data_IF_066840303666
#
_entry.id   IF_066840303666
#
_cell.length_a   1.000
_cell.length_b   1.000
_cell.length_c   1.000
_cell.angle_alpha   90.00
_cell.angle_beta   90.00
_cell.angle_gamma   90.00
#
_symmetry.space_group_name_H-M   'P 1'
#
loop_
_entity.id
_entity.type
_entity.pdbx_description
1 polymer ?
#
# COMPACT_ATOMS: atom_id res chain seq x y z
N UNK A 1 18.81 -4.17 22.23
CA UNK A 1 18.01 -3.33 20.85
C UNK A 1 17.13 -4.65 20.18
N UNK A 2 16.30 -4.29 19.43
CA UNK A 2 15.21 -4.80 18.52
C UNK A 2 16.63 -5.27 17.37
N UNK A 3 15.98 -6.48 17.03
CA UNK A 3 17.00 -7.44 16.30
C UNK A 3 16.23 -7.34 14.63
N UNK A 4 15.94 -5.85 14.22
CA UNK A 4 15.47 -5.77 12.83
C UNK A 4 16.26 -6.36 11.99
N UNK A 5 17.29 -7.13 11.80
CA UNK A 5 18.46 -7.58 10.65
C UNK A 5 17.56 -8.92 10.41
N UNK A 6 17.63 -9.43 11.40
CA UNK A 6 17.20 -10.81 11.94
C UNK A 6 15.95 -11.08 11.79
N UNK A 7 15.07 -10.05 12.16
CA UNK A 7 13.39 -10.36 11.62
C UNK A 7 13.63 -10.05 10.19
N UNK A 8 13.61 -8.87 9.49
CA UNK A 8 13.36 -8.79 8.28
C UNK A 8 14.39 -9.64 7.15
N UNK A 9 14.86 -10.52 7.60
CA UNK A 9 15.86 -12.03 6.86
C UNK A 9 15.04 -12.91 6.72
N UNK A 10 14.31 -13.15 8.20
CA UNK A 10 13.26 -13.63 8.32
C UNK A 10 11.94 -13.96 7.36
N UNK A 11 11.14 -12.41 7.99
CA UNK A 11 10.25 -11.61 7.03
C UNK A 11 10.28 -12.23 5.39
N UNK A 12 11.66 -11.98 4.80
CA UNK A 12 11.83 -11.98 3.55
C UNK A 12 12.38 -13.10 3.11
N UNK A 13 12.96 -14.18 3.58
CA UNK A 13 12.85 -15.88 3.50
C UNK A 13 11.88 -16.61 3.20
N UNK A 14 10.10 -16.09 4.15
CA UNK A 14 9.38 -16.28 4.03
C UNK A 14 8.70 -16.25 3.07
N UNK A 15 8.86 -15.16 2.05
CA UNK A 15 8.06 -14.54 0.95
C UNK A 15 8.48 -15.18 -0.28
N UNK A 16 7.17 -15.98 -1.00
CA UNK A 16 7.46 -16.39 -2.48
C UNK A 16 8.16 -15.52 -3.44
N UNK A 17 9.45 -16.36 -4.32
CA UNK A 17 9.67 -14.95 -5.36
C UNK A 17 8.45 -14.46 -6.02
N UNK A 18 8.87 -13.04 -6.36
CA UNK A 18 7.88 -11.88 -6.75
C UNK A 18 7.03 -10.96 -5.77
N UNK A 19 6.70 -11.59 -4.60
CA UNK A 19 6.13 -10.74 -3.96
C UNK A 19 7.44 -10.13 -3.12
N UNK A 20 6.23 -8.69 -3.61
CA UNK A 20 7.68 -7.37 -2.79
C UNK A 20 7.16 -7.05 -1.64
N UNK A 21 7.88 -6.60 -0.81
CA UNK A 21 7.56 -6.00 1.22
C UNK A 21 8.32 -4.75 1.36
N UNK A 22 6.68 -4.32 1.65
CA UNK A 22 6.45 -2.61 2.13
C UNK A 22 6.76 -2.94 3.87
N UNK A 23 8.04 -2.65 4.13
CA UNK A 23 8.26 -2.39 5.49
C UNK A 23 7.84 -1.26 6.06
N UNK A 24 6.96 -1.85 7.16
CA UNK A 24 6.07 -0.88 7.84
C UNK A 24 6.46 0.37 8.80
N UNK A 25 7.01 1.50 8.56
CA UNK A 25 8.08 2.15 9.90
C UNK A 25 6.97 2.72 10.58
N UNK A 26 6.30 3.18 10.59
CA UNK A 26 5.40 4.32 10.93
C UNK A 26 6.23 3.63 12.86
N UNK A 27 5.71 5.03 13.34
CA UNK A 27 6.23 5.45 14.73
C UNK A 27 7.51 4.40 15.38
N UNK A 28 8.43 4.18 14.45
CA UNK A 28 9.68 3.78 14.53
C UNK A 28 10.58 4.69 13.89
N UNK A 29 12.01 5.36 15.08
CA UNK A 29 13.06 5.84 14.88
C UNK A 29 13.62 5.83 13.63
N UNK A 30 14.42 6.34 12.51
CA UNK A 30 15.34 6.84 11.96
C UNK A 30 16.50 5.02 11.78
N UNK A 31 16.78 4.98 13.01
CA UNK A 31 17.40 4.05 13.45
C UNK A 31 17.28 2.42 12.33
N UNK A 32 15.91 2.30 12.69
CA UNK A 32 15.06 1.39 12.58
C UNK A 32 15.35 0.72 11.05
N UNK A 33 14.94 1.94 10.58
CA UNK A 33 15.04 2.17 8.82
C UNK A 33 15.78 1.75 8.52
N UNK A 34 17.19 2.55 9.18
CA UNK A 34 18.59 2.83 8.41
C UNK A 34 19.11 1.13 8.36
N UNK A 35 19.00 0.26 9.42
CA UNK A 35 19.09 -1.01 10.05
C UNK A 35 18.17 -2.07 8.73
N UNK A 36 17.07 -1.50 8.67
CA UNK A 36 16.70 -2.56 7.24
C UNK A 36 17.29 -1.86 5.99
N UNK A 37 17.63 -0.69 5.24
CA UNK A 37 17.80 -0.12 4.52
C UNK A 37 19.52 -0.52 4.15
N UNK A 38 20.35 -1.00 5.46
CA UNK A 38 21.64 -1.81 5.19
C UNK A 38 21.54 -3.08 4.75
N UNK A 39 20.64 -3.81 4.85
CA UNK A 39 20.07 -5.25 4.77
C UNK A 39 19.54 -5.11 3.25
N UNK A 40 19.77 -3.82 2.50
CA UNK A 40 18.78 -3.77 1.30
C UNK A 40 17.23 -3.49 1.01
N UNK A 41 16.76 -3.63 2.00
CA UNK A 41 15.38 -2.88 1.87
C UNK A 41 14.84 -1.46 1.58
N UNK A 42 14.10 -1.42 0.51
CA UNK A 42 14.04 0.11 0.25
C UNK A 42 12.11 0.16 -0.28
N UNK A 43 11.42 -0.55 -0.24
CA UNK A 43 10.67 0.05 0.32
C UNK A 43 9.92 0.37 1.32
N UNK A 44 9.00 1.32 1.99
CA UNK A 44 9.00 1.53 3.27
C UNK A 44 7.68 2.36 3.07
N UNK A 45 6.75 2.01 4.37
CA UNK A 45 5.42 2.31 4.40
C UNK A 45 5.18 3.22 5.47
N UNK A 46 4.64 4.39 5.67
CA UNK A 46 3.82 5.68 6.86
C UNK A 46 3.02 5.47 6.40
N UNK A 47 2.24 6.17 7.54
CA UNK A 47 0.55 6.65 7.38
C UNK A 47 0.27 8.03 8.02
N UNK A 48 1.47 8.89 8.06
CA UNK A 48 1.07 10.06 8.57
C UNK A 48 2.35 11.13 7.88
N UNK A 49 2.03 12.17 7.36
CA UNK A 49 2.39 12.77 6.23
C UNK A 49 3.67 13.59 6.82
N UNK A 50 3.33 14.25 8.14
CA UNK A 50 4.41 14.99 8.94
C UNK A 50 5.51 13.78 9.32
N UNK A 51 5.16 12.69 9.78
CA UNK A 51 6.25 11.74 10.37
C UNK A 51 6.67 11.35 8.89
N UNK A 52 6.25 11.32 7.53
CA UNK A 52 6.80 10.89 6.19
C UNK A 52 7.89 11.89 6.23
N UNK A 53 7.36 13.39 6.13
CA UNK A 53 8.27 14.41 5.46
C UNK A 53 9.48 14.37 6.38
N UNK A 54 9.19 14.29 7.53
CA UNK A 54 10.73 14.13 8.46
C UNK A 54 11.67 12.92 8.00
N UNK A 55 11.20 12.12 7.77
CA UNK A 55 12.19 10.57 7.25
C UNK A 55 12.39 10.92 5.90
N UNK A 56 12.13 11.37 5.28
CA UNK A 56 12.25 11.94 3.74
C UNK A 56 13.37 12.97 3.68
N UNK A 57 13.91 13.91 4.09
CA UNK A 57 14.24 15.20 5.16
C UNK A 57 15.63 14.06 5.80
N UNK A 58 15.87 13.00 5.93
CA UNK A 58 17.39 12.79 7.05
C UNK A 58 17.62 11.11 6.37
N UNK A 59 16.84 10.26 5.65
CA UNK A 59 17.43 8.93 5.19
C UNK A 59 17.26 9.09 3.45
N UNK A 60 18.15 8.23 2.84
CA UNK A 60 18.76 8.10 1.86
C UNK A 60 17.67 8.18 0.93
N UNK A 61 17.83 8.81 -0.37
CA UNK A 61 17.01 9.61 -1.33
C UNK A 61 16.49 8.33 -2.29
N UNK A 62 16.97 6.78 -2.00
CA UNK A 62 16.60 6.05 -2.80
C UNK A 62 15.80 5.11 -2.48
N UNK A 63 15.36 5.70 -0.93
CA UNK A 63 14.15 4.77 -0.23
C UNK A 63 12.56 5.44 -1.69
N UNK A 64 12.01 3.97 -1.30
CA UNK A 64 10.79 4.04 -2.44
C UNK A 64 9.52 4.09 -1.15
N UNK A 65 8.69 5.47 -0.69
CA UNK A 65 7.94 5.71 -0.06
C UNK A 65 6.45 5.53 -0.13
N UNK A 66 6.16 4.45 0.45
CA UNK A 66 4.75 4.05 0.08
C UNK A 66 3.58 4.81 1.10
N UNK A 67 2.51 5.70 0.77
CA UNK A 67 1.39 6.06 2.21
C UNK A 67 0.41 5.53 2.19
N UNK A 68 0.17 4.77 3.25
CA UNK A 68 -0.55 3.18 3.47
C UNK A 68 -1.95 4.04 4.27
N UNK A 69 -1.73 4.78 5.05
CA UNK A 69 -2.80 5.64 5.92
C UNK A 69 -4.26 6.62 5.43
N UNK A 70 -5.06 6.34 5.78
CA UNK A 70 -6.28 7.72 5.10
C UNK A 70 -5.20 8.73 5.32
N UNK A 71 -6.02 9.19 3.43
CA UNK A 71 -4.95 10.44 3.24
C UNK A 71 -5.85 11.49 3.27
N UNK A 72 -5.80 12.46 3.62
CA UNK A 72 -7.13 13.67 3.55
C UNK A 72 -6.58 14.28 2.06
N UNK A 73 -7.66 14.80 1.55
CA UNK A 73 -6.94 15.57 0.21
C UNK A 73 -6.47 16.71 0.35
N UNK A 74 -6.68 17.76 1.52
CA UNK A 74 -5.69 18.47 1.66
C UNK A 74 -4.27 18.36 1.77
N UNK A 75 -3.70 16.77 2.33
CA UNK A 75 -2.63 16.45 2.63
C UNK A 75 -1.57 16.09 1.73
N UNK A 76 -2.37 15.55 0.26
CA UNK A 76 -1.87 15.27 -0.61
C UNK A 76 -0.71 16.21 -1.05
N UNK A 77 -0.73 17.37 -1.10
CA UNK A 77 0.87 18.20 -1.33
C UNK A 77 1.85 18.37 -0.46
N UNK A 78 1.84 17.87 0.47
CA UNK A 78 2.93 17.57 1.60
C UNK A 78 3.35 16.64 0.92
N UNK A 79 3.06 15.14 0.40
CA UNK A 79 3.30 13.98 -0.18
C UNK A 79 3.94 13.68 -1.41
N UNK A 80 3.28 14.28 -2.43
CA UNK A 80 2.59 14.42 -4.18
C UNK A 80 4.57 14.34 -4.20
N UNK A 81 5.70 15.73 -3.96
CA UNK A 81 6.74 15.89 -4.87
C UNK A 81 7.58 14.38 -3.93
N UNK A 82 7.47 13.72 -3.59
CA UNK A 82 8.57 12.56 -3.01
C UNK A 82 7.57 11.15 -3.15
N UNK A 83 6.57 11.09 -2.67
CA UNK A 83 6.10 9.92 -2.91
C UNK A 83 5.95 8.73 -3.99
N UNK A 84 6.24 7.44 -3.82
CA UNK A 84 6.30 6.47 -4.67
C UNK A 84 5.41 5.79 -4.91
N UNK A 85 4.39 5.41 -4.09
CA UNK A 85 3.04 4.73 -4.18
C UNK A 85 2.23 5.46 -2.98
N UNK A 86 1.07 5.11 -3.20
CA UNK A 86 -0.16 6.05 -2.69
C UNK A 86 -0.98 4.51 -2.40
N UNK A 87 -1.18 3.73 -1.66
CA UNK A 87 -1.85 2.55 -1.59
C UNK A 87 -3.38 2.77 -0.66
N UNK A 88 -3.65 4.30 -0.46
CA UNK A 88 -5.01 4.22 0.28
C UNK A 88 -5.93 5.14 -0.85
N UNK A 89 -6.12 4.73 -1.69
CA UNK A 89 -7.02 5.59 -2.71
C UNK A 89 -8.56 5.19 -2.03
N UNK A 90 -9.16 5.70 -2.01
CA UNK A 90 -10.75 5.57 -1.40
C UNK A 90 -11.36 6.32 -2.33
N UNK A 91 -11.54 7.12 -2.96
CA UNK A 91 -12.22 8.25 -3.90
C UNK A 91 -11.46 8.88 -4.77
N UNK A 92 -12.90 8.83 -6.09
CA UNK A 92 -12.53 9.73 -7.14
C UNK A 92 -12.26 10.96 -6.82
N UNK A 93 -12.33 11.67 -5.93
CA UNK A 93 -12.03 13.52 -5.63
C UNK A 93 -10.54 13.38 -5.02
N UNK A 94 -9.82 11.92 -4.40
CA UNK A 94 -8.77 11.63 -3.77
C UNK A 94 -8.20 11.71 -5.30
N UNK A 95 -8.12 10.73 -5.85
CA UNK A 95 -8.12 10.54 -7.10
C UNK A 95 -6.99 11.71 -8.16
N UNK A 96 -8.41 12.84 -8.41
CA UNK A 96 -7.98 14.12 -8.92
C UNK A 96 -7.24 14.90 -7.96
N UNK A 97 -7.27 14.97 -6.87
CA UNK A 97 -6.04 15.65 -6.07
C UNK A 97 -4.74 15.58 -6.53
N UNK A 98 -4.88 13.85 -6.10
CA UNK A 98 -3.68 13.38 -6.31
C UNK A 98 -2.75 13.95 -7.66
N UNK A 99 -3.74 13.78 -8.72
CA UNK A 99 -3.51 13.91 -10.05
C UNK A 99 -2.93 15.60 -10.15
N UNK A 100 -3.86 16.48 -10.02
CA UNK A 100 -3.40 18.06 -9.28
C UNK A 100 -1.70 18.32 -8.75
N UNK A 101 -1.91 17.63 -7.36
CA UNK A 101 -0.53 17.75 -7.39
C UNK A 101 0.92 17.14 -7.87
N UNK A 102 0.29 16.06 -8.28
CA UNK A 102 1.96 15.26 -8.99
C UNK A 102 2.39 16.13 -10.21
N UNK A 103 1.01 16.54 -10.87
CA UNK A 103 1.19 17.61 -12.22
C UNK A 103 2.35 18.51 -11.66
N UNK A 104 1.80 19.74 -10.53
CA UNK A 104 2.68 20.57 -10.37
C UNK A 104 4.36 20.54 -9.92
N UNK A 105 4.77 18.86 -9.75
CA UNK A 105 5.80 18.67 -9.53
C UNK A 105 6.36 17.67 -10.83
N UNK A 106 5.61 17.77 -11.84
CA UNK A 106 6.15 16.91 -13.49
C UNK A 106 6.28 15.12 -13.17
N UNK A 107 5.46 15.01 -12.14
CA UNK A 107 5.61 13.66 -11.84
C UNK A 107 4.23 12.35 -11.87
N UNK A 108 4.25 11.68 -12.30
CA UNK A 108 3.14 10.66 -12.18
C UNK A 108 3.47 9.20 -11.17
N UNK A 109 2.55 10.02 -10.33
CA UNK A 109 2.19 9.17 -8.57
C UNK A 109 1.70 7.48 -9.20
N UNK A 110 2.25 6.54 -8.91
CA UNK A 110 1.89 4.93 -8.70
C UNK A 110 0.48 5.31 -7.50
N UNK A 111 -0.74 4.80 -7.58
CA UNK A 111 -1.51 4.52 -6.86
C UNK A 111 -2.38 3.54 -6.86
N UNK A 112 -2.77 2.59 -5.46
CA UNK A 112 -3.64 1.52 -5.38
C UNK A 112 -5.32 2.05 -4.83
N UNK A 113 -6.11 1.59 -5.47
CA UNK A 113 -7.47 1.28 -5.18
C UNK A 113 -7.93 0.75 -3.62
N UNK A 114 -8.24 1.37 -2.76
CA UNK A 114 -8.21 1.18 -1.35
C UNK A 114 -9.56 0.26 -1.55
N UNK A 115 -9.79 -0.84 -1.42
CA UNK A 115 -11.29 -1.65 -0.91
C UNK A 115 -11.52 -2.10 0.44
N UNK A 116 -12.82 -1.90 1.07
CA UNK A 116 -13.24 -2.07 2.10
C UNK A 116 -14.33 -3.32 1.58
N UNK A 117 -13.35 -4.65 2.42
CA UNK A 117 -14.03 -6.28 2.51
C UNK A 117 -14.35 -6.49 3.53
N UNK A 118 -13.72 -6.01 4.71
CA UNK A 118 -13.80 -6.54 5.58
C UNK A 118 -14.96 -6.18 6.89
N UNK A 119 -15.89 -7.03 7.80
CA UNK A 119 -16.63 -6.72 8.17
C UNK A 119 -16.90 -5.07 8.96
N UNK A 120 -15.40 -4.33 9.25
CA UNK A 120 -15.28 -3.38 10.43
C UNK A 120 -15.60 -2.17 9.51
N UNK A 121 -17.17 -1.84 9.93
CA UNK A 121 -17.49 -0.07 9.68
C UNK A 121 -16.40 0.77 9.52
N UNK A 122 -15.34 0.98 10.29
CA UNK A 122 -14.54 1.79 10.84
C UNK A 122 -13.66 1.70 9.68
N UNK A 123 -13.29 0.99 8.89
CA UNK A 123 -12.22 0.88 7.87
C UNK A 123 -12.67 1.40 7.11
N UNK A 124 -11.45 2.72 6.10
CA UNK A 124 -11.61 3.16 4.66
C UNK A 124 -11.95 2.39 4.01
N UNK A 125 -11.68 2.43 2.94
CA UNK A 125 -12.07 1.90 1.33
C UNK A 125 -13.59 2.30 0.45
N UNK A 126 -13.30 1.80 -0.70
CA UNK A 126 -14.33 1.34 -1.48
C UNK A 126 -14.81 0.63 -0.85
N UNK A 127 -16.54 0.38 -1.12
CA UNK A 127 -16.59 -0.82 -1.62
C UNK A 127 -16.69 -1.12 -3.04
N UNK A 128 -16.76 -2.60 -2.94
CA UNK A 128 -16.59 -2.79 -4.25
C UNK A 128 -17.70 -2.28 -5.81
N UNK A 129 -18.52 -1.75 -5.32
CA UNK A 129 -19.92 -1.41 -6.40
C UNK A 129 -19.11 0.19 -6.33
N UNK A 130 -18.63 0.90 -5.48
CA UNK A 130 -18.42 2.45 -5.30
C UNK A 130 -16.91 1.78 -6.39
N UNK A 131 -16.14 1.22 -6.12
CA UNK A 131 -14.98 1.05 -7.05
C UNK A 131 -15.38 0.82 -8.71
N UNK A 132 -16.17 -0.43 -8.79
CA UNK A 132 -16.88 -0.25 -9.78
C UNK A 132 -17.43 1.16 -10.76
N UNK A 133 -18.20 2.17 -9.87
CA UNK A 133 -18.78 3.34 -10.51
C UNK A 133 -17.53 4.11 -10.65
N UNK A 134 -15.82 4.10 -9.84
CA UNK A 134 -15.25 5.06 -10.07
C UNK A 134 -14.63 4.63 -11.24
N UNK A 135 -14.51 3.50 -11.67
CA UNK A 135 -13.48 2.93 -12.50
C UNK A 135 -14.85 3.44 -14.63
N UNK A 136 -16.40 2.90 -13.86
CA UNK A 136 -16.81 3.05 -15.00
C UNK A 136 -17.10 4.64 -15.47
N UNK A 137 -17.23 5.45 -14.88
CA UNK A 137 -16.90 6.91 -14.77
C UNK A 137 -15.88 7.16 -15.55
N UNK A 138 -14.83 6.43 -16.02
CA UNK A 138 -13.87 6.80 -17.25
C UNK A 138 -13.19 8.12 -16.67
N UNK A 139 -13.19 9.27 -15.76
CA UNK A 139 -12.61 10.14 -15.57
C UNK A 139 -11.09 10.14 -15.48
N UNK A 140 -10.84 8.84 -14.17
CA UNK A 140 -9.76 8.63 -13.99
C UNK A 140 -8.61 8.49 -15.04
N UNK A 141 -9.33 8.25 -16.60
CA UNK A 141 -8.57 8.28 -17.80
C UNK A 141 -7.54 9.69 -18.23
N UNK A 142 -8.51 10.57 -17.84
CA UNK A 142 -8.13 11.95 -17.95
C UNK A 142 -6.63 12.17 -16.97
N UNK A 143 -6.42 11.57 -16.13
CA UNK A 143 -5.36 11.88 -14.99
C UNK A 143 -3.93 11.67 -15.75
N UNK A 144 -3.51 12.11 -16.30
CA UNK A 144 -2.01 11.81 -16.86
C UNK A 144 -1.11 11.76 -15.81
N UNK A 145 -0.90 12.18 -14.51
CA UNK A 145 -0.31 12.28 -13.18
C UNK A 145 -0.35 11.13 -12.50
N UNK A 146 -1.30 10.04 -13.04
CA UNK A 146 -1.60 9.04 -11.28
C UNK A 146 -1.63 7.93 -12.74
N UNK A 147 -0.88 6.60 -11.81
CA UNK A 147 -1.11 5.64 -12.31
C UNK A 147 -1.89 4.32 -11.36
N UNK A 148 -3.06 4.11 -11.78
CA UNK A 148 -3.66 3.00 -10.76
C UNK A 148 -2.83 2.08 -11.06
N UNK A 149 -2.02 1.44 -10.14
CA UNK A 149 -1.12 -0.16 -10.44
C UNK A 149 -1.53 -1.77 -9.64
N UNK A 150 -3.06 -1.28 -9.11
CA UNK A 150 -3.53 -2.47 -8.84
C UNK A 150 -4.78 -2.33 -7.40
N UNK A 151 -4.69 -3.13 -6.79
CA UNK A 151 -5.59 -2.81 -5.66
C UNK A 151 -5.02 -3.03 -4.07
N UNK A 152 -5.66 -2.20 -3.21
CA UNK A 152 -5.12 -2.81 -1.81
C UNK A 152 -6.78 -3.03 -0.94
N UNK A 153 -6.16 -3.91 0.19
CA UNK A 153 -7.12 -4.19 1.30
C UNK A 153 -6.80 -4.63 2.59
N UNK A 154 -7.89 -4.70 3.69
CA UNK A 154 -6.95 -5.13 4.92
C UNK A 154 -7.88 -5.99 4.98
N UNK A 155 -7.37 -7.23 5.21
CA UNK A 155 -8.64 -8.72 6.29
C UNK A 155 -9.26 -8.13 7.31
N UNK A 156 -10.65 -8.47 8.01
CA UNK A 156 -11.03 -8.50 9.28
C UNK A 156 -9.80 -9.28 10.20
N UNK A 157 -9.82 -8.16 11.58
CA UNK A 157 -9.01 -8.08 12.51
C UNK A 157 -9.43 -9.65 13.63
N UNK A 158 -9.47 -10.84 12.73
CA UNK A 158 -9.61 -12.16 13.32
C UNK A 158 -8.64 -12.84 14.04
N UNK A 159 -8.63 -14.01 14.61
CA UNK A 159 -8.11 -15.23 14.40
C UNK A 159 -8.53 -16.25 13.41
N UNK A 160 -9.92 -16.03 13.04
CA UNK A 160 -10.59 -17.04 12.04
C UNK A 160 -9.87 -17.28 10.77
N UNK A 161 -8.53 -18.04 10.42
CA UNK A 161 -7.93 -18.17 9.26
C UNK A 161 -9.01 -18.36 8.05
N UNK A 162 -10.54 -18.74 8.15
CA UNK A 162 -10.52 -18.86 7.25
C UNK A 162 -11.82 -18.13 6.42
N UNK A 163 -12.34 -17.20 7.02
CA UNK A 163 -12.69 -15.82 7.28
C UNK A 163 -11.79 -15.22 6.46
N UNK A 164 -10.72 -14.85 6.92
CA UNK A 164 -9.68 -13.64 5.95
C UNK A 164 -9.17 -14.39 5.21
N UNK A 165 -9.09 -15.87 4.97
CA UNK A 165 -8.71 -16.24 3.51
C UNK A 165 -9.89 -16.18 2.50
N UNK A 166 -11.26 -16.41 2.79
CA UNK A 166 -12.37 -15.42 2.00
C UNK A 166 -12.42 -14.60 1.31
N UNK A 167 -11.60 -13.45 2.33
CA UNK A 167 -11.48 -12.15 2.29
C UNK A 167 -10.60 -11.75 0.90
N UNK A 168 -9.57 -12.61 1.08
CA UNK A 168 -8.30 -12.28 0.19
C UNK A 168 -8.86 -13.26 -1.23
N UNK A 169 -9.39 -14.05 -1.21
CA UNK A 169 -10.41 -14.70 -2.18
C UNK A 169 -11.17 -13.89 -3.15
N UNK A 170 -12.14 -12.92 -2.19
CA UNK A 170 -12.88 -12.01 -2.57
C UNK A 170 -11.98 -11.09 -3.72
N UNK A 171 -11.37 -10.21 -2.73
CA UNK A 171 -9.94 -9.51 -3.32
C UNK A 171 -9.77 -9.95 -4.67
N UNK A 172 -9.25 -11.04 -4.68
CA UNK A 172 -8.52 -11.54 -5.71
C UNK A 172 -9.45 -11.90 -7.31
N UNK A 173 -10.23 -12.44 -6.59
CA UNK A 173 -11.81 -12.34 -7.84
C UNK A 173 -12.01 -10.72 -8.48
N UNK A 174 -12.24 -9.68 -7.69
CA UNK A 174 -12.36 -8.40 -7.84
C UNK A 174 -11.20 -8.15 -8.71
N UNK A 175 -9.82 -8.17 -8.47
CA UNK A 175 -8.76 -7.65 -9.07
C UNK A 175 -8.84 -8.12 -10.62
N UNK A 176 -9.17 -9.88 -10.72
CA UNK A 176 -9.38 -10.66 -11.61
C UNK A 176 -10.35 -9.90 -13.02
N UNK A 177 -11.88 -9.18 -12.23
CA UNK A 177 -12.57 -9.05 -13.08
C UNK A 177 -11.99 -7.59 -13.15
N UNK A 178 -11.43 -6.47 -12.35
CA UNK A 178 -10.65 -4.95 -12.97
C UNK A 178 -10.03 -4.68 -13.61
N UNK A 179 -9.23 -5.99 -13.74
CA UNK A 179 -7.88 -6.33 -14.91
C UNK A 179 -8.56 -6.43 -15.84
N UNK A 180 -9.40 -7.67 -15.76
CA UNK A 180 -9.87 -8.14 -17.29
C UNK A 180 -10.49 -6.58 -18.02
N UNK A 181 -11.88 -5.65 -17.47
CA UNK A 181 -12.51 -5.48 -17.68
C UNK A 181 -12.14 -3.40 -18.06
N UNK A 182 -10.91 -3.19 -17.47
CA UNK A 182 -10.61 -1.86 -17.46
C UNK A 182 -9.11 -1.86 -17.74
N UNK A 183 -7.88 -2.60 -17.69
CA UNK A 183 -6.76 -2.54 -17.61
C UNK A 183 -5.95 -3.88 -17.92
N UNK A 184 -7.22 -4.76 -18.95
CA UNK A 184 -6.50 -5.92 -20.54
C UNK A 184 -5.58 -5.54 -20.59
N UNK A 185 -5.10 -4.02 -21.53
CA UNK A 185 -3.59 -4.00 -22.05
C UNK A 185 -2.80 -3.51 -21.34
N UNK A 186 -3.16 -2.92 -19.88
CA UNK A 186 -2.32 -2.47 -18.75
C UNK A 186 -1.24 -3.36 -18.31
N UNK A 187 -0.04 -3.68 -18.56
CA UNK A 187 0.71 -4.18 -17.68
C UNK A 187 1.09 -3.52 -16.05
N UNK A 188 0.72 -2.34 -16.17
CA UNK A 188 1.09 -1.37 -14.88
C UNK A 188 0.08 -2.20 -13.80
N UNK A 189 -1.19 -2.43 -14.17
CA UNK A 189 -1.80 -3.10 -13.41
C UNK A 189 -1.88 -4.26 -13.03
N UNK A 190 -1.14 -4.67 -12.00
CA UNK A 190 -0.57 -5.97 -11.30
C UNK A 190 -0.17 -6.30 -10.06
N UNK A 191 -0.38 -5.08 -9.17
CA UNK A 191 -0.34 -4.72 -7.50
C UNK A 191 -1.33 -5.35 -7.04
N UNK A 192 -1.43 -6.84 -6.10
CA UNK A 192 -2.42 -7.31 -5.54
C UNK A 192 -1.90 -7.01 -3.83
N UNK A 193 -1.98 -5.50 -3.10
CA UNK A 193 -1.51 -5.18 -2.16
C UNK A 193 -2.26 -5.74 -0.88
N UNK A 194 -1.80 -6.78 -0.24
CA UNK A 194 -2.62 -7.20 0.98
C UNK A 194 -2.12 -8.26 1.55
N UNK A 195 -2.39 -8.20 2.97
CA UNK A 195 -1.54 -9.09 3.74
C UNK A 195 -0.75 -8.11 4.89
N UNK A 196 -0.72 -8.50 6.38
CA UNK A 196 -0.08 -7.56 7.16
C UNK A 196 0.27 -8.63 8.22
N UNK A 197 1.25 -7.92 9.42
CA UNK A 197 2.16 -8.78 10.17
C UNK A 197 1.28 -10.00 10.67
N UNK A 198 -0.24 -10.08 10.84
CA UNK A 198 -0.20 -11.12 11.21
C UNK A 198 -0.96 -12.49 10.45
N UNK A 199 -1.31 -11.89 8.73
CA UNK A 199 -1.55 -12.66 7.84
C UNK A 199 -1.38 -12.78 6.73
N UNK A 200 0.27 -12.16 6.34
CA UNK A 200 0.16 -12.35 5.26
C UNK A 200 1.20 -13.44 4.69
N UNK A 201 0.97 -14.71 5.82
CA UNK A 201 1.43 -15.71 5.16
C UNK A 201 0.31 -16.86 4.63
N UNK A 202 -1.01 -16.14 5.03
CA UNK A 202 -2.45 -16.60 3.99
C UNK A 202 -2.53 -15.89 2.69
N UNK A 203 -2.04 -14.28 2.91
CA UNK A 203 -2.13 -13.58 1.88
C UNK A 203 -1.54 -14.26 0.23
N UNK A 204 -0.25 -14.64 0.79
CA UNK A 204 0.66 -14.88 -0.01
C UNK A 204 0.33 -16.23 -0.80
N UNK A 205 -0.71 -17.23 -0.13
CA UNK A 205 -1.50 -18.27 -0.96
C UNK A 205 -2.49 -17.40 -1.43
N UNK A 206 -2.91 -16.21 -1.60
CA UNK A 206 -4.53 -15.99 -2.36
C UNK A 206 -3.61 -14.92 -3.04
N UNK A 207 -2.76 -15.05 -3.62
CA UNK A 207 -2.26 -14.18 -5.02
C UNK A 207 -1.53 -12.77 -4.55
N UNK A 208 -1.66 -12.42 -3.42
CA UNK A 208 -0.96 -11.22 -2.69
C UNK A 208 0.17 -10.98 -3.70
N UNK A 209 1.00 -9.84 -4.21
CA UNK A 209 1.97 -9.58 -4.67
C UNK A 209 2.79 -8.52 -3.53
N UNK A 210 2.20 -7.99 -3.13
CA UNK A 210 2.67 -6.87 -2.01
C UNK A 210 2.20 -7.21 -0.58
N UNK A 211 3.09 -7.37 0.48
CA UNK A 211 2.56 -7.47 1.49
C UNK A 211 3.26 -6.33 2.51
N UNK A 212 2.49 -6.07 3.20
CA UNK A 212 2.81 -4.79 4.15
C UNK A 212 3.22 -5.77 5.82
N UNK A 213 4.50 -5.70 6.27
CA UNK A 213 4.79 -6.01 7.44
C UNK A 213 5.47 -4.93 8.21
N UNK A 214 4.90 -5.22 9.29
CA UNK A 214 5.15 -3.78 10.35
C UNK A 214 6.32 -4.36 11.87
N UNK A 215 5.04 -4.72 12.10
CA UNK A 215 5.36 -5.43 14.03
C UNK A 215 6.37 -6.66 14.22
N UNK A 216 6.22 -7.33 12.94
CA UNK A 216 7.12 -8.24 12.81
C UNK A 216 8.76 -7.91 12.58
N UNK A 217 8.83 -6.87 12.23
CA UNK A 217 10.22 -6.71 11.58
C UNK A 217 10.78 -5.44 12.63
N UNK A 218 10.05 -4.54 13.01
CA UNK A 218 10.37 -3.32 13.76
C UNK A 218 9.90 -3.64 14.86
N UNK A 219 8.97 -4.66 15.88
CA UNK A 219 8.77 -4.71 17.19
C UNK A 219 7.47 -3.90 17.29
N UNK A 220 6.97 -3.40 18.61
CA UNK A 220 5.90 -2.74 18.99
C UNK A 220 5.84 -1.22 18.59
N UNK A 221 5.36 -0.93 18.19
CA UNK A 221 5.17 1.12 17.82
C UNK A 221 5.83 1.78 19.16
N UNK A 222 6.50 2.46 19.19
CA UNK A 222 7.11 3.66 20.27
C UNK A 222 6.69 4.75 19.89
N UNK A 223 6.16 5.21 20.59
CA UNK A 223 4.75 6.51 20.76
C UNK A 223 5.70 7.57 21.65
#
# INVERSE_FOLDING_TARGET
>A
MYDVKGNLHEVLGSLPAGVSLVAISKFHPNEFIEAAYAEGQRIFGESHEQELAKKVASLPEDIQWHFIGHLQSNKVKYIAPYISMIESVDSLKLLKEINKQAAKHDRVVKVLLELHIAEEDTKSGLSLDACRELLESGEWREMPHVQICGLMMMASNTDDEQQIASEFDEAAQFFDEVKAKYFADDDAFCERSWGMSHDYHIAVKHGSTMVRVGTTIFGPRIY
#
